data_IF_775978061365
#
_entry.id   IF_775978061365
#
_cell.length_a   1.000
_cell.length_b   1.000
_cell.length_c   1.000
_cell.angle_alpha   90.00
_cell.angle_beta   90.00
_cell.angle_gamma   90.00
#
_symmetry.space_group_name_H-M   'P 1'
#
loop_
_entity.id
_entity.type
_entity.pdbx_description
1 polymer ?
#
# COMPACT_ATOMS: atom_id res chain seq x y z
N UNK A 1 4.03 -8.11 25.53
CA UNK A 1 3.36 -8.01 24.63
C UNK A 1 4.73 -6.51 23.50
N UNK A 2 5.61 -7.09 22.58
CA UNK A 2 6.49 -6.18 21.97
C UNK A 2 5.49 -5.19 20.98
N UNK A 3 5.44 -4.17 21.47
CA UNK A 3 4.89 -2.87 20.76
C UNK A 3 5.05 -3.06 19.22
N UNK A 4 4.10 -3.56 18.84
CA UNK A 4 4.08 -3.09 16.71
C UNK A 4 4.70 -1.99 16.61
N UNK A 5 5.88 -2.01 15.53
CA UNK A 5 6.40 -1.01 15.19
C UNK A 5 5.78 -0.64 13.64
N UNK A 6 4.37 -1.23 13.31
CA UNK A 6 4.12 -1.19 11.94
C UNK A 6 3.46 -0.08 12.00
N UNK A 7 2.89 0.60 12.92
CA UNK A 7 2.25 2.02 12.73
C UNK A 7 3.20 3.20 12.81
N UNK A 8 4.27 3.30 13.11
CA UNK A 8 5.54 3.55 13.04
C UNK A 8 6.28 3.86 11.65
N UNK A 9 5.83 3.11 11.37
CA UNK A 9 6.83 2.33 9.96
C UNK A 9 6.05 2.50 8.78
N UNK A 10 4.67 2.66 9.30
CA UNK A 10 3.67 2.72 7.81
C UNK A 10 3.76 4.57 7.95
N UNK A 11 3.37 5.30 8.60
CA UNK A 11 3.30 6.89 8.79
C UNK A 11 5.03 7.14 8.22
N UNK A 12 6.20 6.83 9.01
CA UNK A 12 7.29 7.35 8.09
C UNK A 12 7.59 7.19 6.48
N UNK A 13 6.81 6.40 5.65
CA UNK A 13 6.93 6.31 4.70
C UNK A 13 5.68 7.08 4.12
N UNK A 14 5.02 7.50 4.61
CA UNK A 14 3.84 8.39 4.28
C UNK A 14 2.39 7.81 4.09
N UNK A 15 2.46 6.81 5.11
CA UNK A 15 1.19 5.65 4.84
C UNK A 15 -0.25 6.57 6.25
N UNK A 16 -1.01 7.11 5.74
CA UNK A 16 -1.75 7.21 6.73
C UNK A 16 -2.86 6.53 7.29
N UNK A 17 -3.88 6.48 8.33
CA UNK A 17 -4.70 5.92 8.58
C UNK A 17 -6.12 6.36 8.25
N UNK A 18 -6.80 5.38 7.35
CA UNK A 18 -7.84 5.69 6.37
C UNK A 18 -9.07 5.83 7.31
N UNK A 19 -9.42 5.50 8.47
CA UNK A 19 -10.46 5.69 9.15
C UNK A 19 -11.30 4.62 9.31
N UNK A 20 -10.64 2.97 8.59
CA UNK A 20 -10.87 1.40 8.67
C UNK A 20 -10.21 0.68 9.76
N UNK A 21 -10.90 0.18 10.19
CA UNK A 21 -10.21 -1.22 10.32
C UNK A 21 -10.29 -2.73 10.04
N UNK A 22 -9.99 -3.39 10.22
CA UNK A 22 -9.98 -4.90 10.04
C UNK A 22 -10.43 -5.84 10.32
N UNK A 23 -10.65 -6.97 9.95
CA UNK A 23 -11.56 -7.78 11.00
C UNK A 23 -10.96 -7.83 12.38
N UNK A 24 -9.68 -8.20 12.74
CA UNK A 24 -9.73 -8.31 13.36
C UNK A 24 -9.41 -7.17 14.65
N UNK A 25 -9.63 -5.97 14.01
CA UNK A 25 -9.54 -4.73 14.45
C UNK A 25 -8.71 -4.28 14.86
N UNK A 26 -7.44 -4.42 13.72
CA UNK A 26 -6.40 -3.74 13.49
C UNK A 26 -6.52 -2.23 12.54
N UNK A 27 -5.79 -1.01 13.00
CA UNK A 27 -5.53 0.41 12.08
C UNK A 27 -5.37 -0.13 10.50
N UNK A 28 -6.24 0.43 9.55
CA UNK A 28 -5.68 0.47 7.76
C UNK A 28 -4.73 1.38 7.70
N UNK A 29 -3.84 1.50 7.01
CA UNK A 29 -3.07 2.27 6.59
C UNK A 29 -3.39 2.21 5.28
N UNK A 30 -3.02 3.82 4.49
CA UNK A 30 -3.40 3.99 3.15
C UNK A 30 -2.05 4.78 2.64
N UNK A 31 -2.00 4.44 1.42
CA UNK A 31 -0.97 5.72 0.63
C UNK A 31 -1.70 5.52 -1.02
N UNK A 32 -1.89 6.56 -1.62
CA UNK A 32 -2.35 6.86 -3.05
C UNK A 32 -1.67 7.30 -3.86
N UNK A 33 -1.16 6.84 -5.01
CA UNK A 33 -0.45 7.52 -6.06
C UNK A 33 -0.72 7.78 -7.31
N UNK A 34 -0.66 9.02 -8.06
CA UNK A 34 -1.36 8.95 -9.04
C UNK A 34 -0.16 9.85 -10.31
N UNK A 35 -0.41 9.18 -11.39
CA UNK A 35 0.04 9.91 -12.65
C UNK A 35 -0.89 9.87 -13.81
N UNK A 36 -0.12 10.95 -14.84
CA UNK A 36 -0.47 10.67 -15.76
C UNK A 36 -0.36 9.70 -16.81
N UNK A 37 -0.54 8.63 -18.14
CA UNK A 37 -0.13 8.11 -18.94
C UNK A 37 -0.51 7.85 -20.19
N UNK A 38 0.48 8.33 -21.04
CA UNK A 38 -0.04 7.94 -22.15
C UNK A 38 -0.56 6.50 -22.49
N UNK A 39 -1.56 6.46 -22.96
CA UNK A 39 -2.44 5.17 -23.39
C UNK A 39 -2.14 5.42 -24.99
N UNK A 40 -1.63 4.01 -25.52
CA UNK A 40 -2.09 3.97 -27.36
C UNK A 40 -3.52 3.70 -27.53
N UNK A 41 -3.46 4.58 -28.56
CA UNK A 41 -5.34 4.92 -28.61
C UNK A 41 -6.10 6.02 -27.84
N UNK A 42 -6.16 6.19 -26.33
CA UNK A 42 -6.66 6.72 -25.71
C UNK A 42 -6.49 7.84 -24.82
N UNK A 43 -5.09 8.47 -25.30
CA UNK A 43 -4.51 9.50 -25.01
C UNK A 43 -4.03 9.87 -23.58
N UNK A 44 -3.84 11.03 -23.21
CA UNK A 44 -3.33 11.27 -21.66
C UNK A 44 -4.53 10.27 -20.91
N UNK A 45 -4.64 9.56 -19.77
CA UNK A 45 -5.05 9.36 -18.93
C UNK A 45 -4.48 9.20 -17.27
N UNK A 46 -5.65 9.60 -16.73
CA UNK A 46 -4.74 9.39 -15.46
C UNK A 46 -4.95 7.61 -14.72
N UNK A 47 -4.10 7.40 -14.11
CA UNK A 47 -3.58 6.01 -13.69
C UNK A 47 -3.62 6.55 -11.96
N UNK A 48 -4.29 5.44 -11.06
CA UNK A 48 -3.79 5.63 -9.64
C UNK A 48 -3.74 4.47 -9.41
N UNK A 49 -2.88 4.29 -8.36
CA UNK A 49 -2.02 3.09 -7.66
C UNK A 49 -2.21 3.45 -6.22
N UNK A 50 -3.39 2.39 -5.46
CA UNK A 50 -3.98 2.50 -3.77
C UNK A 50 -2.72 1.39 -3.70
N UNK A 51 -1.98 1.66 -2.01
CA UNK A 51 -1.61 0.66 -1.03
C UNK A 51 -2.21 0.52 0.00
N UNK A 52 -3.26 -0.07 0.44
CA UNK A 52 -3.69 -0.53 2.27
C UNK A 52 -3.04 -1.78 2.43
N UNK A 53 -2.68 -1.46 4.00
CA UNK A 53 -1.83 -2.30 4.89
C UNK A 53 -2.57 -2.21 6.38
N UNK A 54 -2.51 -3.16 7.02
CA UNK A 54 -2.67 -3.58 8.26
C UNK A 54 -1.80 -4.46 8.67
N UNK A 55 -1.50 -4.85 10.08
CA UNK A 55 -0.91 -5.60 10.70
C UNK A 55 -2.35 -6.72 11.00
N UNK A 56 -1.87 -8.11 10.81
CA UNK A 56 -2.52 -9.17 11.73
C UNK A 56 -1.76 -9.90 12.27
N UNK A 57 -1.84 -10.87 13.89
CA UNK A 57 -1.14 -11.44 14.34
C UNK A 57 0.63 -11.73 14.25
N UNK A 58 0.70 -10.09 13.82
CA UNK A 58 2.37 -10.11 13.60
C UNK A 58 3.15 -9.85 12.22
N UNK A 59 1.98 -9.70 11.40
CA UNK A 59 2.37 -10.17 9.49
C UNK A 59 1.54 -8.75 9.10
N UNK A 60 2.42 -7.78 8.35
CA UNK A 60 1.41 -7.47 7.45
C UNK A 60 0.93 -7.95 6.38
N UNK A 61 -0.53 -6.83 6.32
CA UNK A 61 -1.44 -7.89 5.39
C UNK A 61 -1.64 -6.59 4.64
N UNK A 62 -1.31 -6.57 2.90
CA UNK A 62 -1.32 -5.33 1.89
C UNK A 62 -1.93 -5.96 0.70
N UNK A 63 -3.25 -4.47 0.19
CA UNK A 63 -4.55 -4.68 -0.42
C UNK A 63 -3.80 -3.94 -1.69
N UNK A 64 -3.52 -4.24 -2.71
CA UNK A 64 -3.01 -3.20 -3.74
C UNK A 64 -4.09 -3.14 -4.76
N UNK A 65 -4.14 -1.53 -5.27
CA UNK A 65 -5.37 -1.38 -5.96
C UNK A 65 -4.69 -0.66 -7.28
N UNK A 66 -4.97 -0.88 -8.52
CA UNK A 66 -5.32 0.10 -10.04
C UNK A 66 -6.05 0.45 -10.20
N UNK A 67 -6.19 1.70 -10.37
CA UNK A 67 -7.29 2.35 -11.21
C UNK A 67 -9.08 2.00 -10.23
N UNK A 68 -8.56 1.77 -8.47
CA UNK A 68 -9.89 1.59 -7.98
C UNK A 68 -9.65 0.22 -7.84
N UNK A 69 -9.36 -0.58 -8.77
CA UNK A 69 -9.69 -1.95 -8.68
C UNK A 69 -9.01 -2.71 -7.95
N UNK A 70 -9.15 -3.79 -7.11
CA UNK A 70 -8.33 -4.60 -6.49
C UNK A 70 -7.30 -5.54 -7.25
N UNK A 71 -5.98 -5.88 -7.48
CA UNK A 71 -5.20 -6.27 -8.26
C UNK A 71 -4.37 -7.24 -7.70
N UNK A 72 -4.36 -7.46 -6.33
CA UNK A 72 -3.33 -8.63 -5.62
C UNK A 72 -3.28 -8.09 -3.94
N UNK A 73 -2.70 -9.29 -3.30
CA UNK A 73 -3.45 -9.53 -1.94
C UNK A 73 -1.87 -9.92 -1.63
N UNK A 74 -1.15 -9.73 -0.74
CA UNK A 74 0.16 -9.85 -0.33
C UNK A 74 0.30 -10.12 1.35
N UNK A 75 1.22 -10.81 2.07
CA UNK A 75 1.33 -11.27 2.90
C UNK A 75 2.77 -10.71 3.21
N UNK A 76 3.45 -10.57 4.45
CA UNK A 76 4.59 -10.38 4.58
C UNK A 76 5.59 -10.38 5.81
N UNK A 77 6.71 -10.68 6.37
CA UNK A 77 6.78 -11.82 7.20
C UNK A 77 7.88 -10.73 8.09
N UNK A 78 7.52 -9.35 7.67
CA UNK A 78 8.05 -8.27 8.58
C UNK A 78 7.71 -6.66 8.01
N UNK A 79 6.94 -5.56 8.69
CA UNK A 79 6.72 -4.42 8.30
C UNK A 79 7.77 -3.52 7.33
N UNK A 80 9.14 -4.02 8.58
CA UNK A 80 10.43 -3.26 7.42
C UNK A 80 10.44 -4.30 5.93
N UNK A 81 10.29 -5.73 5.50
CA UNK A 81 9.92 -6.26 4.34
C UNK A 81 9.06 -5.72 3.17
N UNK A 82 8.18 -5.41 3.96
CA UNK A 82 6.73 -5.17 3.49
C UNK A 82 7.37 -3.81 2.59
N UNK A 83 7.47 -2.57 3.29
CA UNK A 83 7.95 -1.44 2.72
C UNK A 83 8.80 -1.87 1.96
N UNK A 84 10.07 -2.22 1.74
CA UNK A 84 11.07 -2.74 0.50
C UNK A 84 10.04 -2.80 -0.86
N UNK A 85 9.11 -3.96 -0.27
CA UNK A 85 8.83 -4.82 -1.58
C UNK A 85 7.65 -3.97 -1.89
N UNK A 86 7.00 -3.28 -1.10
CA UNK A 86 6.20 -2.25 -2.05
C UNK A 86 6.67 -1.19 -2.90
N UNK A 87 8.05 -0.59 -1.85
CA UNK A 87 8.81 0.20 -2.95
C UNK A 87 9.19 -0.32 -4.41
N UNK A 88 9.44 -1.55 -4.58
CA UNK A 88 10.06 -2.03 -5.42
C UNK A 88 8.44 -2.12 -6.78
N UNK A 89 7.73 -2.58 -5.96
CA UNK A 89 6.40 -2.56 -6.72
C UNK A 89 6.11 -1.38 -7.93
N UNK A 90 5.91 -0.25 -6.43
CA UNK A 90 5.78 1.06 -6.96
C UNK A 90 6.99 1.81 -7.81
N UNK A 91 8.35 1.30 -8.43
CA UNK A 91 9.15 1.32 -8.91
C UNK A 91 9.06 0.91 -10.29
N UNK A 92 8.24 -0.68 -10.24
CA UNK A 92 8.20 -1.68 -11.39
C UNK A 92 6.82 -0.79 -12.30
N UNK A 93 6.34 -0.27 -11.27
CA UNK A 93 4.91 0.89 -12.05
C UNK A 93 5.11 2.18 -12.36
N UNK A 94 6.61 2.22 -12.45
CA UNK A 94 6.55 3.67 -12.66
C UNK A 94 6.07 4.88 -12.09
N UNK A 95 6.23 4.46 -10.57
CA UNK A 95 5.60 5.91 -9.56
C UNK A 95 6.21 5.60 -8.60
N UNK A 96 6.55 6.70 -7.98
CA UNK A 96 7.66 7.18 -6.83
C UNK A 96 7.43 7.28 -6.09
N UNK A 97 7.63 6.56 -4.69
CA UNK A 97 7.36 5.73 -3.56
C UNK A 97 7.60 7.45 -2.55
#
# INVERSE_FOLDING_TARGET
MKKSNFPEIMQQNGFQYIGKTSYDGNFIYGREWRKTANVLWYGEMESSFRIEAYESYGYPMVFLYENGRLIDRRDYSSPKRCINALREILKIRGYEF
#
